data_IF_625619264323
#
_entry.id   IF_625619264323
#
_cell.length_a   1.000
_cell.length_b   1.000
_cell.length_c   1.000
_cell.angle_alpha   90.00
_cell.angle_beta   90.00
_cell.angle_gamma   90.00
#
_symmetry.space_group_name_H-M   'P 1'
#
loop_
_entity.id
_entity.type
_entity.pdbx_description
1 polymer ?
#
# COMPACT_ATOMS: atom_id res chain seq x y z
N UNK A 1 34.82 27.81 67.72
CA UNK A 1 34.49 26.96 69.03
C UNK A 1 33.44 25.88 68.68
N UNK A 2 34.44 24.72 69.29
CA UNK A 2 33.84 23.22 68.99
C UNK A 2 32.56 22.89 69.81
N UNK A 3 31.85 21.88 69.21
CA UNK A 3 31.52 20.97 69.92
C UNK A 3 30.82 19.95 69.39
N UNK A 4 31.53 18.93 69.01
CA UNK A 4 31.34 17.54 69.20
C UNK A 4 30.07 16.66 69.82
N UNK A 5 29.30 15.76 69.04
CA UNK A 5 28.67 14.41 70.07
C UNK A 5 28.16 13.72 69.13
N UNK A 6 28.82 12.52 69.18
CA UNK A 6 28.82 11.35 69.76
C UNK A 6 27.96 10.36 68.73
N UNK A 7 28.16 9.40 68.48
CA UNK A 7 27.49 8.12 67.72
C UNK A 7 26.45 6.89 69.35
N UNK A 8 25.23 7.14 69.01
CA UNK A 8 24.75 5.57 69.43
C UNK A 8 24.34 4.83 68.76
N UNK A 9 24.80 3.63 68.60
CA UNK A 9 24.29 2.19 68.01
C UNK A 9 22.86 2.26 67.97
N UNK A 10 21.60 1.48 67.70
CA UNK A 10 20.66 1.35 68.22
C UNK A 10 20.65 -0.06 67.01
N UNK A 11 20.63 -1.22 67.72
CA UNK A 11 20.55 -2.63 66.91
C UNK A 11 19.23 -2.81 66.76
N UNK A 12 18.54 -2.59 65.84
CA UNK A 12 16.78 -3.11 65.83
C UNK A 12 16.64 -4.33 64.92
N UNK A 13 17.12 -6.10 65.34
CA UNK A 13 17.15 -6.69 64.28
C UNK A 13 15.48 -7.17 63.92
N UNK A 14 15.51 -7.25 62.42
CA UNK A 14 14.59 -7.26 61.52
C UNK A 14 14.58 -8.36 60.81
N UNK A 15 13.89 -9.56 61.32
CA UNK A 15 13.23 -10.44 60.70
C UNK A 15 12.86 -10.61 59.26
N UNK A 16 13.97 -10.75 58.37
CA UNK A 16 13.37 -11.16 56.76
C UNK A 16 12.14 -12.47 56.46
N UNK A 17 11.36 -12.53 56.77
CA UNK A 17 9.88 -13.31 56.40
C UNK A 17 10.26 -12.99 54.42
N UNK A 18 10.77 -13.75 53.66
CA UNK A 18 10.75 -13.79 52.23
C UNK A 18 9.12 -14.05 51.69
N UNK A 19 8.42 -12.78 51.00
CA UNK A 19 7.16 -12.75 50.79
C UNK A 19 7.51 -13.25 49.31
N UNK A 20 7.28 -14.70 48.97
CA UNK A 20 7.15 -15.15 47.97
C UNK A 20 5.83 -14.63 47.31
N UNK A 21 6.02 -13.30 46.36
CA UNK A 21 5.55 -13.44 45.47
C UNK A 21 4.79 -14.29 43.94
N UNK A 22 4.35 -14.99 44.20
CA UNK A 22 3.56 -15.71 43.27
C UNK A 22 2.53 -15.00 42.28
N UNK A 23 3.74 -14.54 41.20
CA UNK A 23 3.24 -13.73 40.14
C UNK A 23 2.52 -14.86 39.38
N UNK A 24 1.11 -14.97 39.19
CA UNK A 24 0.33 -16.08 38.22
C UNK A 24 0.83 -15.98 37.07
N UNK A 25 1.84 -16.76 36.76
CA UNK A 25 2.66 -17.07 35.35
C UNK A 25 1.37 -17.74 34.75
N UNK A 26 0.46 -16.71 34.51
CA UNK A 26 -0.53 -17.08 33.13
C UNK A 26 -0.23 -15.41 32.25
N UNK A 27 0.96 -15.37 31.82
CA UNK A 27 0.70 -14.44 30.60
C UNK A 27 0.89 -15.43 29.54
N UNK A 28 -0.91 -15.71 29.17
CA UNK A 28 -1.03 -16.25 27.93
C UNK A 28 -0.04 -15.66 27.14
N UNK A 29 0.86 -16.38 26.32
CA UNK A 29 1.56 -15.64 25.01
C UNK A 29 0.60 -15.64 24.32
N UNK A 30 0.12 -14.69 23.52
CA UNK A 30 -0.51 -14.07 22.72
C UNK A 30 -0.06 -14.64 21.95
N UNK A 31 -0.55 -15.75 21.38
CA UNK A 31 -0.10 -16.63 19.91
C UNK A 31 -0.12 -15.31 19.07
N UNK A 32 1.16 -15.52 18.37
CA UNK A 32 1.31 -14.91 17.32
C UNK A 32 0.67 -15.11 15.84
N UNK A 33 -0.77 -14.78 15.76
CA UNK A 33 -1.27 -14.68 15.30
C UNK A 33 -0.90 -14.40 13.38
N UNK A 34 -0.60 -15.00 12.82
CA UNK A 34 -0.48 -14.48 11.05
C UNK A 34 -1.63 -12.93 11.16
N UNK A 35 -0.84 -11.79 10.41
CA UNK A 35 -1.46 -10.76 9.90
C UNK A 35 -0.82 -9.95 8.52
N UNK A 36 -1.75 -9.75 7.46
CA UNK A 36 -1.54 -9.61 6.54
C UNK A 36 -1.60 -8.04 6.87
N UNK A 37 -0.71 -7.12 6.76
CA UNK A 37 -0.55 -5.58 6.67
C UNK A 37 -0.42 -5.19 5.33
N UNK A 38 -1.43 -4.16 5.21
CA UNK A 38 -1.89 -3.31 3.85
C UNK A 38 -1.98 -2.00 3.91
N UNK A 39 -1.97 -1.25 2.86
CA UNK A 39 -2.00 0.55 2.89
C UNK A 39 -3.75 0.59 2.75
N UNK A 40 -4.11 1.62 3.26
CA UNK A 40 -6.02 2.08 3.34
C UNK A 40 -5.60 2.51 1.46
N UNK A 41 -5.60 1.48 0.81
CA UNK A 41 -5.93 1.79 -0.54
C UNK A 41 -6.36 -0.01 -1.39
N UNK A 42 -6.85 0.42 -2.85
CA UNK A 42 -7.83 -0.70 -3.87
C UNK A 42 -7.24 -2.23 -3.43
N UNK A 43 -5.64 -2.36 -3.53
CA UNK A 43 -4.97 -3.78 -3.41
C UNK A 43 -5.40 -4.20 -1.84
N UNK A 44 -5.46 -3.41 -0.78
CA UNK A 44 -6.25 -4.18 0.36
C UNK A 44 -7.46 -4.71 0.90
N UNK A 45 -8.43 -4.36 -0.15
CA UNK A 45 -9.77 -4.76 -0.22
C UNK A 45 -9.66 -6.37 -0.27
N UNK A 46 -9.09 -7.04 -1.47
CA UNK A 46 -8.90 -8.41 -1.62
C UNK A 46 -8.62 -9.20 -0.55
N UNK A 47 -7.45 -8.58 0.51
CA UNK A 47 -7.01 -9.38 1.59
C UNK A 47 -8.21 -9.53 2.86
N UNK A 48 -8.12 -7.88 2.54
CA UNK A 48 -9.43 -7.70 3.94
C UNK A 48 -10.41 -8.54 3.95
N UNK A 49 -11.18 -8.77 2.90
CA UNK A 49 -11.91 -9.78 2.59
C UNK A 49 -11.60 -11.08 2.95
N UNK A 50 -11.04 -11.23 2.19
CA UNK A 50 -10.48 -12.82 2.31
C UNK A 50 -10.50 -13.40 4.06
N UNK A 51 -9.52 -12.38 4.68
CA UNK A 51 -9.44 -12.81 6.04
C UNK A 51 -10.68 -12.52 6.64
N UNK A 52 -11.48 -11.67 6.73
CA UNK A 52 -12.52 -11.24 7.35
C UNK A 52 -13.81 -12.50 7.05
N UNK A 53 -13.87 -12.91 5.96
CA UNK A 53 -14.82 -14.06 5.69
C UNK A 53 -14.61 -15.33 6.14
N UNK A 54 -13.22 -15.45 6.45
CA UNK A 54 -12.62 -16.80 7.43
C UNK A 54 -12.45 -17.60 6.41
N UNK A 55 -12.08 -17.16 5.11
CA UNK A 55 -11.56 -18.01 3.61
C UNK A 55 -10.00 -18.16 4.05
N UNK A 56 -9.18 -17.49 5.08
CA UNK A 56 -8.16 -17.91 4.99
C UNK A 56 -7.68 -19.35 6.22
N UNK A 57 -8.89 -18.83 7.06
CA UNK A 57 -8.75 -19.92 8.25
C UNK A 57 -7.87 -21.31 8.32
N UNK A 58 -8.37 -21.76 7.31
CA UNK A 58 -7.43 -23.63 7.11
C UNK A 58 -5.99 -23.37 6.33
N UNK A 59 -5.33 -22.16 6.10
CA UNK A 59 -4.49 -22.02 5.35
C UNK A 59 -3.38 -21.13 6.65
N UNK A 60 -4.18 -20.50 7.18
CA UNK A 60 -3.58 -19.20 8.09
C UNK A 60 -4.61 -19.10 9.62
N UNK A 61 -4.51 -20.34 10.47
CA UNK A 61 -5.76 -19.81 11.48
C UNK A 61 -5.42 -18.66 12.38
N UNK A 62 -6.54 -17.68 12.93
CA UNK A 62 -6.58 -16.46 13.04
C UNK A 62 -6.19 -15.58 12.61
N UNK A 63 -5.76 -15.59 11.30
CA UNK A 63 -5.20 -14.74 10.37
C UNK A 63 -6.11 -13.30 10.62
N UNK A 64 -5.12 -12.03 11.11
CA UNK A 64 -5.97 -10.74 11.01
C UNK A 64 -5.59 -9.63 10.02
N UNK A 65 -6.19 -8.92 9.45
CA UNK A 65 -5.68 -7.52 8.55
C UNK A 65 -5.73 -6.35 9.44
N UNK A 66 -4.52 -5.71 8.68
CA UNK A 66 -4.32 -4.26 9.51
C UNK A 66 -3.81 -3.25 8.66
N UNK A 67 -4.08 -2.10 9.22
CA UNK A 67 -4.21 -1.32 8.31
C UNK A 67 -2.71 -0.12 8.57
N UNK A 68 -1.44 -0.19 7.24
CA UNK A 68 -0.45 0.34 7.66
C UNK A 68 -0.46 2.11 6.77
N UNK A 69 -0.26 2.93 7.83
CA UNK A 69 0.02 4.02 7.33
C UNK A 69 1.55 5.07 7.57
N UNK A 70 2.21 4.26 8.21
CA UNK A 70 3.55 4.52 7.72
C UNK A 70 4.51 3.50 7.29
N UNK A 71 5.45 3.47 6.18
CA UNK A 71 6.22 3.14 4.92
C UNK A 71 7.28 2.77 6.04
N UNK A 72 7.78 3.07 6.66
CA UNK A 72 9.23 3.00 7.54
C UNK A 72 8.53 1.81 8.80
N UNK A 73 7.46 2.19 9.20
CA UNK A 73 7.46 0.76 9.85
C UNK A 73 7.25 -0.64 9.64
N UNK A 74 6.15 -0.61 8.34
CA UNK A 74 6.56 -2.16 7.38
C UNK A 74 7.70 -2.43 6.94
N UNK A 75 8.63 -1.23 6.46
CA UNK A 75 10.21 -2.04 6.30
C UNK A 75 10.86 -2.00 7.67
N UNK A 76 10.74 -1.80 8.54
CA UNK A 76 10.96 -2.21 10.00
C UNK A 76 10.80 -3.44 10.02
N UNK A 77 9.37 -3.55 10.13
CA UNK A 77 9.02 -5.00 10.81
C UNK A 77 9.32 -6.31 9.64
N UNK A 78 9.31 -6.00 8.42
CA UNK A 78 9.78 -7.48 7.50
C UNK A 78 11.22 -7.17 7.69
N UNK A 79 12.12 -5.72 7.63
CA UNK A 79 13.56 -6.24 8.14
C UNK A 79 13.78 -6.98 9.05
N UNK A 80 13.27 -6.93 10.90
CA UNK A 80 13.18 -7.30 11.76
C UNK A 80 12.44 -8.87 11.74
N UNK A 81 11.45 -9.23 10.98
CA UNK A 81 10.76 -10.27 10.80
C UNK A 81 9.70 -10.49 11.63
N UNK A 82 9.44 -9.20 12.49
CA UNK A 82 7.94 -9.13 13.21
C UNK A 82 6.79 -8.66 11.92
N UNK A 83 6.91 -8.42 10.75
CA UNK A 83 5.73 -8.70 9.93
C UNK A 83 6.86 -9.73 8.63
N UNK A 84 6.04 -10.37 8.09
CA UNK A 84 5.98 -11.79 7.71
C UNK A 84 4.67 -11.80 5.94
N UNK A 85 3.89 -10.65 6.36
CA UNK A 85 3.00 -10.18 5.24
C UNK A 85 2.32 -8.89 5.15
N UNK A 86 2.49 -8.39 3.84
CA UNK A 86 2.91 -7.20 3.30
C UNK A 86 2.42 -6.44 2.69
N UNK A 87 1.09 -6.45 2.15
CA UNK A 87 0.55 -5.58 0.73
C UNK A 87 1.93 -4.05 0.59
N UNK A 88 2.29 -3.96 -0.62
CA UNK A 88 3.04 -3.25 -0.89
C UNK A 88 3.10 -2.57 -2.30
N UNK A 89 3.65 -1.28 -2.17
CA UNK A 89 4.19 -1.39 -3.62
C UNK A 89 5.44 -2.13 -4.53
N UNK A 90 4.83 -2.47 -5.50
CA UNK A 90 5.62 -3.71 -6.56
C UNK A 90 7.20 -3.37 -6.28
N UNK A 91 7.69 -2.10 -6.76
CA UNK A 91 8.81 -1.31 -6.84
C UNK A 91 9.69 -1.30 -5.34
N UNK A 92 8.85 -1.15 -4.29
CA UNK A 92 9.68 -0.82 -2.46
C UNK A 92 9.35 -2.25 -2.57
N UNK A 93 9.17 -3.38 -2.88
CA UNK A 93 9.21 -4.61 -2.38
C UNK A 93 10.87 -5.24 -2.89
N UNK A 94 10.49 -4.90 -4.46
CA UNK A 94 11.86 -5.09 -5.02
C UNK A 94 13.10 -4.06 -4.46
N UNK A 95 12.83 -3.09 -3.79
CA UNK A 95 14.13 -1.97 -3.19
C UNK A 95 14.63 -2.84 -1.92
N UNK A 96 13.40 -4.02 -1.36
CA UNK A 96 13.51 -4.37 0.36
C UNK A 96 14.38 -5.92 0.05
N UNK A 97 14.12 -6.69 -1.30
CA UNK A 97 14.55 -7.98 -1.80
C UNK A 97 16.24 -7.58 -2.22
N UNK A 98 16.20 -6.61 -3.18
CA UNK A 98 17.69 -5.81 -3.59
C UNK A 98 18.74 -5.58 -2.05
N UNK A 99 18.42 -5.09 -1.56
CA UNK A 99 18.84 -4.83 0.01
C UNK A 99 19.28 -6.14 0.73
N UNK A 100 18.83 -6.70 0.68
CA UNK A 100 18.97 -8.47 1.21
C UNK A 100 18.13 -8.64 2.46
N UNK A 101 16.88 -7.96 2.10
CA UNK A 101 15.65 -8.23 3.21
C UNK A 101 15.03 -9.89 3.40
N UNK A 102 15.10 -10.57 1.89
CA UNK A 102 15.28 -11.93 2.12
C UNK A 102 13.65 -12.17 1.90
N UNK A 103 12.96 -10.39 1.20
CA UNK A 103 11.30 -10.71 1.21
C UNK A 103 11.81 -11.63 -0.43
N UNK A 104 9.69 -11.67 -0.28
CA UNK A 104 9.51 -11.88 -2.42
C UNK A 104 8.30 -11.25 -2.25
N UNK A 105 8.21 -10.97 -3.60
CA UNK A 105 6.44 -10.97 -4.52
C UNK A 105 5.94 -11.84 -4.55
N UNK A 106 4.71 -12.23 -3.80
CA UNK A 106 3.58 -13.59 -4.15
C UNK A 106 3.30 -13.07 -5.51
N UNK A 107 2.17 -11.91 -5.13
CA UNK A 107 1.61 -11.51 -6.08
C UNK A 107 1.41 -10.30 -6.71
N UNK A 108 0.47 -9.57 -7.92
CA UNK A 108 0.27 -8.70 -7.87
C UNK A 108 -1.37 -8.40 -7.79
N UNK A 109 -2.20 -7.52 -7.06
CA UNK A 109 -3.13 -7.21 -6.55
C UNK A 109 -3.94 -6.33 -6.80
N UNK A 110 -3.14 -5.27 -8.00
CA UNK A 110 -3.67 -4.26 -9.04
C UNK A 110 -2.79 -3.62 -9.78
N UNK A 111 -3.28 -3.95 -11.34
CA UNK A 111 -2.42 -3.89 -12.53
C UNK A 111 -2.73 -1.76 -12.32
N UNK A 112 -3.14 -1.05 -11.51
CA UNK A 112 -2.79 -0.03 -10.97
C UNK A 112 -4.02 0.94 -10.61
N UNK A 113 -4.03 1.79 -9.75
CA UNK A 113 -5.38 2.59 -9.07
C UNK A 113 -4.81 4.26 -9.22
N UNK A 114 -4.01 4.56 -10.46
CA UNK A 114 -4.11 6.12 -10.29
C UNK A 114 -4.66 6.47 -11.44
N UNK A 115 -5.69 7.62 -11.38
CA UNK A 115 -6.14 8.42 -11.95
C UNK A 115 -5.65 10.05 -11.72
N UNK A 116 -6.09 10.84 -13.29
CA UNK A 116 -6.04 12.06 -13.09
C UNK A 116 -7.52 12.48 -12.84
N UNK A 117 -7.73 13.10 -11.07
CA UNK A 117 -9.18 13.82 -11.05
C UNK A 117 -9.13 15.45 -11.39
N UNK A 118 -10.22 16.10 -11.77
CA UNK A 118 -10.54 17.31 -12.13
C UNK A 118 -12.04 17.82 -12.34
N UNK A 119 -12.13 18.66 -12.19
CA UNK A 119 -13.44 19.64 -12.19
C UNK A 119 -14.08 18.88 -13.85
N UNK A 120 -15.08 18.72 -13.55
CA UNK A 120 -15.79 18.17 -14.98
C UNK A 120 -16.05 19.90 -15.74
N UNK A 121 -16.12 21.14 -15.39
CA UNK A 121 -16.35 22.10 -15.93
C UNK A 121 -14.74 22.38 -16.35
N UNK A 122 -13.63 21.93 -16.63
CA UNK A 122 -12.34 22.29 -16.91
C UNK A 122 -11.97 21.57 -18.16
N UNK A 123 -12.80 20.57 -18.58
CA UNK A 123 -12.93 19.85 -19.59
C UNK A 123 -11.79 19.01 -20.37
N UNK A 124 -10.97 18.33 -19.30
CA UNK A 124 -9.61 17.81 -19.28
C UNK A 124 -10.21 16.13 -19.72
N UNK A 125 -9.56 16.15 -21.46
CA UNK A 125 -10.56 14.77 -21.75
C UNK A 125 -9.24 14.07 -22.37
N UNK A 126 -8.15 14.63 -22.46
CA UNK A 126 -6.86 14.35 -22.77
C UNK A 126 -5.46 14.58 -22.17
N UNK A 127 -4.17 13.96 -21.98
CA UNK A 127 -2.88 14.80 -21.40
C UNK A 127 -2.80 15.79 -21.92
N UNK A 128 -3.03 16.58 -23.22
CA UNK A 128 -2.91 17.70 -23.74
C UNK A 128 -3.12 18.96 -23.52
N UNK A 129 -4.49 18.27 -22.77
CA UNK A 129 -5.58 19.29 -21.89
C UNK A 129 -4.89 19.76 -20.67
N UNK A 130 -4.17 19.29 -19.87
CA UNK A 130 -2.92 19.30 -19.18
C UNK A 130 -2.45 20.48 -19.35
N UNK A 131 -1.91 21.03 -20.65
CA UNK A 131 -0.70 21.63 -21.11
C UNK A 131 -1.02 23.14 -20.73
N UNK A 132 -0.33 24.20 -20.02
CA UNK A 132 -0.44 24.89 -18.99
C UNK A 132 -1.09 25.23 -18.02
N UNK A 133 -1.57 23.81 -17.23
CA UNK A 133 -2.07 23.71 -16.05
C UNK A 133 -1.17 23.45 -15.27
N UNK A 134 -1.85 23.48 -13.75
CA UNK A 134 -1.26 23.27 -12.22
C UNK A 134 -1.93 21.51 -12.51
N UNK A 135 -1.31 20.96 -11.94
CA UNK A 135 -1.57 19.61 -11.94
C UNK A 135 -0.35 18.93 -10.72
N UNK A 136 -1.70 18.38 -9.60
CA UNK A 136 -0.69 18.11 -8.30
C UNK A 136 -0.70 16.55 -8.55
N UNK A 137 0.87 16.54 -8.20
CA UNK A 137 1.67 15.22 -8.37
C UNK A 137 2.27 14.52 -6.59
N UNK A 138 1.62 13.68 -6.16
CA UNK A 138 2.19 13.44 -4.59
C UNK A 138 3.27 12.30 -5.07
N UNK A 139 4.05 13.08 -4.10
CA UNK A 139 5.85 12.47 -3.74
C UNK A 139 6.56 12.14 -5.04
N UNK A 140 7.12 13.74 -4.98
CA UNK A 140 8.13 14.18 -5.63
C UNK A 140 9.27 12.99 -6.01
N UNK A 141 9.80 12.54 -7.32
CA UNK A 141 11.04 11.51 -7.20
C UNK A 141 10.94 9.93 -6.45
N UNK A 142 8.95 10.08 -6.89
CA UNK A 142 8.83 8.94 -6.21
C UNK A 142 7.99 8.13 -7.15
N UNK A 143 7.08 6.81 -7.17
CA UNK A 143 6.75 6.25 -8.19
C UNK A 143 5.69 6.94 -9.23
N UNK A 144 4.56 7.76 -8.36
CA UNK A 144 3.97 8.52 -9.34
C UNK A 144 4.47 9.60 -10.11
N UNK A 145 5.48 10.02 -9.70
CA UNK A 145 6.24 11.17 -10.42
C UNK A 145 6.66 10.42 -11.35
N UNK A 146 7.58 9.07 -11.25
CA UNK A 146 8.17 8.80 -12.66
C UNK A 146 7.13 8.40 -13.75
N UNK A 147 6.13 7.65 -12.97
CA UNK A 147 5.19 6.89 -14.04
C UNK A 147 4.38 8.43 -14.87
N UNK A 148 3.92 9.60 -14.31
CA UNK A 148 4.01 11.08 -14.90
C UNK A 148 4.85 11.39 -15.83
N UNK A 149 6.03 11.21 -15.57
CA UNK A 149 7.07 11.90 -16.55
C UNK A 149 7.30 10.88 -17.29
N UNK A 150 7.17 9.47 -17.19
CA UNK A 150 7.28 8.39 -18.39
C UNK A 150 6.64 8.81 -19.13
N UNK A 151 5.32 8.96 -18.85
CA UNK A 151 3.65 9.26 -20.19
C UNK A 151 3.98 10.49 -20.74
N UNK A 152 4.61 11.80 -19.99
CA UNK A 152 4.42 13.38 -20.34
C UNK A 152 5.78 12.77 -21.68
N UNK A 153 6.60 12.02 -21.34
CA UNK A 153 7.33 11.63 -22.38
C UNK A 153 7.41 10.75 -23.66
N UNK A 154 6.29 9.60 -23.23
CA UNK A 154 5.74 8.82 -24.10
C UNK A 154 4.53 9.44 -25.15
N UNK A 155 4.10 11.10 -24.64
CA UNK A 155 3.19 11.52 -25.11
C UNK A 155 4.07 12.75 -25.95
N UNK A 156 4.74 13.37 -26.18
CA UNK A 156 5.94 14.09 -26.51
C UNK A 156 5.37 15.61 -25.69
N UNK A 157 5.20 15.67 -24.50
CA UNK A 157 5.02 16.76 -23.92
C UNK A 157 5.79 17.08 -23.09
N UNK A 158 6.63 18.18 -23.40
CA UNK A 158 7.72 18.50 -22.10
C UNK A 158 7.31 18.85 -20.84
N UNK A 159 8.49 18.43 -20.07
CA UNK A 159 8.71 17.98 -18.67
C UNK A 159 7.87 19.77 -18.04
N UNK A 160 8.13 20.92 -18.92
CA UNK A 160 7.63 22.32 -18.08
C UNK A 160 6.27 22.80 -18.75
N UNK A 161 5.50 21.88 -19.36
CA UNK A 161 4.19 22.12 -20.36
C UNK A 161 3.37 22.31 -19.16
N UNK A 162 3.59 21.31 -18.65
CA UNK A 162 2.57 21.42 -17.19
C UNK A 162 3.18 22.00 -15.68
N UNK A 163 2.60 22.66 -15.21
CA UNK A 163 2.89 22.95 -13.97
C UNK A 163 2.81 22.24 -12.71
N UNK A 164 3.75 21.54 -12.33
CA UNK A 164 3.99 19.88 -11.70
C UNK A 164 4.08 20.66 -10.19
N UNK A 165 2.66 20.45 -9.85
CA UNK A 165 2.48 21.19 -7.81
C UNK A 165 2.55 19.47 -6.93
N UNK A 166 4.44 19.47 -6.42
CA UNK A 166 4.42 17.93 -5.59
C UNK A 166 3.59 18.40 -4.55
N UNK A 167 2.81 17.28 -3.61
CA UNK A 167 2.74 17.29 -2.46
C UNK A 167 3.52 16.38 -1.97
N UNK A 168 3.50 16.17 -0.41
CA UNK A 168 4.11 15.49 0.63
C UNK A 168 3.70 14.09 1.02
N UNK A 169 1.84 14.27 0.33
CA UNK A 169 1.18 12.68 0.76
C UNK A 169 0.03 12.86 -0.17
N UNK A 170 -0.51 12.01 -0.27
CA UNK A 170 -1.71 11.15 -0.92
C UNK A 170 -2.89 12.10 -0.90
N UNK A 171 -2.87 12.80 0.78
CA UNK A 171 -4.53 13.41 0.96
C UNK A 171 -4.41 14.71 0.60
N UNK A 172 -2.81 15.59 0.49
CA UNK A 172 -2.48 16.72 0.49
C UNK A 172 -3.19 16.98 -1.25
N UNK A 173 -3.47 16.53 -2.42
CA UNK A 173 -3.54 16.82 -3.30
C UNK A 173 -5.13 17.30 -3.52
N UNK A 174 -5.96 15.95 -2.63
CA UNK A 174 -7.55 16.74 -2.92
C UNK A 174 -8.14 17.68 -2.30
N UNK A 175 -7.69 18.44 -1.18
CA UNK A 175 -7.59 19.51 -0.24
C UNK A 175 -7.58 20.87 -1.85
N UNK A 176 -6.33 20.65 -2.25
CA UNK A 176 -5.76 22.05 -3.16
C UNK A 176 -7.07 21.82 -4.47
N UNK A 177 -7.36 20.52 -4.57
CA UNK A 177 -8.24 20.27 -6.07
C UNK A 177 -9.18 21.72 -5.63
N UNK A 178 -10.04 20.90 -4.53
CA UNK A 178 -11.39 21.37 -4.00
C UNK A 178 -11.06 22.71 -3.89
N UNK A 179 -10.26 23.39 -3.45
CA UNK A 179 -9.94 25.26 -3.13
C UNK A 179 -9.62 25.69 -4.83
N UNK A 180 -9.21 24.56 -5.78
CA UNK A 180 -8.46 25.61 -6.95
C UNK A 180 -7.44 26.41 -7.10
N UNK A 181 -6.05 25.51 -6.01
CA UNK A 181 -5.12 25.66 -6.31
C UNK A 181 -4.28 25.34 -6.88
N UNK A 182 -4.81 24.23 -7.85
CA UNK A 182 -4.59 23.07 -8.76
C UNK A 182 -5.45 22.76 -9.25
N UNK A 183 -5.27 22.69 -10.81
CA UNK A 183 -6.58 22.50 -12.12
C UNK A 183 -6.69 21.25 -12.08
N UNK A 184 -6.20 20.36 -12.02
CA UNK A 184 -6.32 18.48 -12.04
C UNK A 184 -5.31 18.38 -10.76
N UNK A 185 -5.42 16.69 -10.17
CA UNK A 185 -4.70 15.90 -9.30
C UNK A 185 -4.86 14.72 -9.80
N UNK A 186 -3.32 13.97 -9.53
CA UNK A 186 -3.26 12.51 -9.25
C UNK A 186 -3.48 12.41 -8.45
N UNK A 187 -4.58 11.04 -8.08
CA UNK A 187 -4.74 10.29 -7.13
C UNK A 187 -5.44 9.54 -7.18
N UNK A 188 -4.96 8.47 -5.80
CA UNK A 188 -5.31 6.85 -6.31
C UNK A 188 -7.15 6.35 -5.46
N UNK A 189 -7.36 5.13 -5.68
CA UNK A 189 -8.41 4.73 -5.18
C UNK A 189 -8.31 3.89 -4.19
N UNK A 190 -9.33 4.03 -3.43
CA UNK A 190 -10.31 4.71 -2.92
C UNK A 190 -10.86 6.28 -2.75
N UNK A 191 -9.26 6.99 -2.54
CA UNK A 191 -9.28 8.58 -2.30
C UNK A 191 -9.90 9.17 -3.74
N UNK A 192 -9.78 8.91 -5.13
CA UNK A 192 -10.41 9.31 -5.95
C UNK A 192 -12.02 9.22 -6.01
N UNK A 193 -12.53 7.92 -5.16
CA UNK A 193 -14.06 8.07 -5.48
C UNK A 193 -14.54 8.70 -4.25
N UNK A 194 -13.92 9.00 -2.95
CA UNK A 194 -13.93 9.65 -1.57
C UNK A 194 -14.07 11.39 -2.49
N UNK A 195 -12.76 11.85 -3.34
CA UNK A 195 -13.11 13.47 -3.63
C UNK A 195 -14.35 13.56 -4.73
N UNK A 196 -15.00 12.85 -5.32
CA UNK A 196 -15.92 12.47 -6.51
C UNK A 196 -17.01 12.83 -5.77
N UNK A 197 -17.04 11.57 -4.60
CA UNK A 197 -18.70 11.70 -3.68
C UNK A 197 -18.87 13.05 -3.14
N UNK A 198 -17.68 13.54 -2.42
CA UNK A 198 -17.75 14.98 -1.86
C UNK A 198 -18.30 15.90 -2.24
N UNK A 199 -17.45 15.82 -3.83
CA UNK A 199 -17.88 16.94 -4.76
C UNK A 199 -19.30 17.01 -5.20
N UNK A 200 -20.23 15.75 -5.37
CA UNK A 200 -21.55 15.69 -5.58
C UNK A 200 -22.72 16.89 -5.23
N UNK A 201 -22.30 17.50 -3.73
CA UNK A 201 -23.19 18.61 -3.67
C UNK A 201 -22.44 20.08 -3.74
N UNK A 202 -21.55 19.99 -4.47
CA UNK A 202 -20.71 21.15 -4.70
C UNK A 202 -20.82 21.71 -6.03
N UNK A 203 -20.73 23.30 -6.28
CA UNK A 203 -21.07 23.48 -7.41
C UNK A 203 -19.86 22.83 -8.11
N UNK A 204 -18.68 22.67 -7.86
CA UNK A 204 -18.16 22.10 -8.84
C UNK A 204 -17.29 21.09 -8.47
N UNK A 205 -18.34 20.01 -9.14
CA UNK A 205 -18.59 18.33 -9.61
C UNK A 205 -16.58 18.07 -9.91
N UNK A 206 -16.30 17.04 -9.34
CA UNK A 206 -14.79 16.07 -9.64
C UNK A 206 -15.35 14.82 -10.60
N UNK A 207 -14.37 14.76 -11.04
CA UNK A 207 -14.26 13.69 -12.01
C UNK A 207 -13.35 12.74 -12.24
N UNK A 208 -13.24 11.67 -12.98
CA UNK A 208 -12.07 11.07 -13.04
C UNK A 208 -11.74 11.48 -14.47
N UNK A 209 -10.86 12.45 -14.54
CA UNK A 209 -10.64 12.98 -16.08
C UNK A 209 -10.09 12.17 -16.85
N UNK A 210 -8.54 11.52 -16.31
CA UNK A 210 -7.97 10.77 -17.10
C UNK A 210 -7.59 9.69 -16.71
N UNK A 211 -7.68 7.95 -17.28
CA UNK A 211 -7.29 7.06 -16.48
C UNK A 211 -5.58 6.53 -16.86
N UNK A 212 -4.66 7.11 -15.85
CA UNK A 212 -3.27 6.84 -15.70
C UNK A 212 -3.01 5.19 -16.67
N UNK A 213 -3.56 4.41 -16.13
CA UNK A 213 -3.15 3.17 -16.87
C UNK A 213 -3.40 3.10 -18.48
N UNK A 214 -4.41 3.60 -18.99
CA UNK A 214 -4.85 3.94 -20.07
C UNK A 214 -3.56 4.88 -20.73
N UNK A 215 -2.96 5.66 -20.21
CA UNK A 215 -1.58 7.09 -21.19
C UNK A 215 -1.03 5.60 -20.81
N UNK A 216 -0.87 5.09 -19.93
CA UNK A 216 0.51 3.94 -19.90
C UNK A 216 0.93 3.20 -20.72
N UNK A 217 -0.28 2.59 -21.62
CA UNK A 217 -0.63 1.77 -23.25
C UNK A 217 0.51 2.26 -23.78
N UNK A 218 0.99 3.41 -23.76
CA UNK A 218 1.49 3.71 -24.66
C UNK A 218 3.39 3.84 -24.60
N UNK A 219 3.44 3.78 -23.05
CA UNK A 219 5.07 3.72 -22.69
C UNK A 219 5.20 2.25 -22.74
N UNK A 220 4.13 1.26 -22.15
CA UNK A 220 4.75 -0.40 -22.24
C UNK A 220 3.91 -1.17 -23.33
N UNK A 221 3.39 -0.70 -23.82
CA UNK A 221 2.40 -1.24 -24.94
C UNK A 221 0.93 -2.55 -24.16
N UNK A 222 0.92 -2.26 -22.49
CA UNK A 222 -0.34 -2.62 -22.06
C UNK A 222 -0.48 -1.41 -20.89
N UNK A 223 -1.79 -1.75 -20.67
CA UNK A 223 -2.46 -0.66 -19.80
C UNK A 223 -2.45 -1.60 -18.49
N UNK A 224 -1.49 -2.25 -17.80
CA UNK A 224 -1.12 -2.83 -17.04
C UNK A 224 -0.43 -2.15 -16.21
N UNK A 225 -0.40 -1.36 -15.02
CA UNK A 225 0.96 -1.10 -14.54
C UNK A 225 0.61 -2.02 -12.88
N UNK A 226 1.77 -3.04 -13.25
CA UNK A 226 1.95 -4.00 -11.64
C UNK A 226 1.91 -3.54 -10.43
N UNK A 227 1.17 -2.63 -9.89
CA UNK A 227 1.75 -1.46 -8.86
C UNK A 227 1.97 -1.90 -7.62
N UNK A 228 1.09 -2.92 -7.22
CA UNK A 228 1.30 -3.09 -5.78
C UNK A 228 0.58 -4.65 -5.37
N UNK A 229 1.15 -5.63 -4.61
CA UNK A 229 0.75 -6.64 -4.53
C UNK A 229 1.43 -7.63 -2.88
N UNK A 230 1.02 -8.61 -2.72
CA UNK A 230 1.72 -9.52 -1.07
C UNK A 230 3.23 -9.63 -1.40
N UNK A 231 3.88 -8.91 -0.68
CA UNK A 231 5.31 -8.92 -0.60
C UNK A 231 5.09 -10.20 1.04
N UNK A 232 5.52 -11.08 1.24
CA UNK A 232 6.17 -12.01 1.58
C UNK A 232 7.72 -12.54 2.45
N UNK A 233 7.59 -12.23 4.07
CA UNK A 233 8.98 -12.51 4.24
C UNK A 233 8.87 -14.59 4.73
N UNK A 234 9.91 -14.02 6.05
CA UNK A 234 10.26 -15.31 6.73
C UNK A 234 8.88 -15.97 6.78
N UNK A 235 9.52 -17.61 6.64
CA UNK A 235 8.27 -18.77 6.75
C UNK A 235 7.56 -18.76 5.29
N UNK A 236 8.21 -18.14 4.23
CA UNK A 236 7.58 -18.68 2.76
C UNK A 236 8.69 -19.00 1.77
N UNK A 237 9.76 -19.78 2.45
CA UNK A 237 10.97 -20.23 1.81
C UNK A 237 10.35 -21.65 1.29
N UNK A 238 11.42 -21.79 0.48
CA UNK A 238 11.47 -23.35 0.03
C UNK A 238 10.22 -23.59 -0.77
N UNK A 239 9.87 -24.93 -0.97
CA UNK A 239 8.52 -25.26 -1.55
C UNK A 239 7.18 -25.65 -1.36
N UNK A 240 7.80 -25.72 0.24
CA UNK A 240 6.38 -25.37 1.28
C UNK A 240 6.26 -23.90 1.42
N UNK A 241 7.10 -23.07 1.80
CA UNK A 241 6.38 -21.71 1.07
C UNK A 241 6.17 -21.67 -0.14
N UNK A 242 6.47 -22.27 -1.00
CA UNK A 242 6.06 -21.80 -2.56
C UNK A 242 4.44 -22.13 -3.03
N UNK A 243 3.81 -23.99 -1.58
CA UNK A 243 2.74 -23.97 -1.85
C UNK A 243 1.60 -23.54 -0.96
N UNK A 244 2.30 -22.69 0.33
CA UNK A 244 1.20 -21.27 0.83
C UNK A 244 1.24 -19.86 -0.07
N UNK A 245 2.10 -19.88 -0.95
CA UNK A 245 1.51 -18.63 -1.79
C UNK A 245 0.82 -19.33 -2.77
N UNK A 246 1.19 -20.16 -3.14
CA UNK A 246 0.02 -20.57 -4.35
C UNK A 246 -1.27 -20.63 -4.03
N UNK A 247 -1.63 -21.46 -2.48
CA UNK A 247 -3.05 -21.17 -2.21
C UNK A 247 -3.23 -19.90 -1.22
N UNK A 248 -2.64 -19.13 -1.05
CA UNK A 248 -3.12 -17.77 -0.41
C UNK A 248 -3.99 -17.36 -2.27
N UNK A 249 -2.83 -17.23 -3.44
CA UNK A 249 -3.09 -16.90 -4.47
C UNK A 249 -4.03 -17.34 -5.15
N UNK A 250 -4.99 -18.70 -4.82
CA UNK A 250 -5.99 -19.25 -4.95
C UNK A 250 -7.23 -18.51 -4.20
N UNK A 251 -7.28 -18.59 -2.94
CA UNK A 251 -8.02 -17.77 -2.16
C UNK A 251 -8.36 -16.22 -2.56
N UNK A 252 -7.64 -15.89 -2.36
CA UNK A 252 -7.17 -14.22 -3.32
C UNK A 252 -8.44 -13.80 -4.49
N UNK A 253 -7.79 -14.95 -5.43
CA UNK A 253 -8.73 -15.26 -6.85
C UNK A 253 -10.45 -15.24 -6.03
N UNK A 254 -10.48 -16.24 -5.44
CA UNK A 254 -11.97 -16.36 -5.53
C UNK A 254 -12.54 -15.53 -4.46
N UNK A 255 -11.46 -14.76 -3.41
CA UNK A 255 -12.21 -13.72 -2.83
C UNK A 255 -12.16 -12.32 -3.46
N UNK A 256 -11.41 -11.96 -4.68
CA UNK A 256 -12.10 -11.35 -5.53
C UNK A 256 -13.04 -11.53 -6.53
N UNK A 257 -13.48 -12.59 -6.61
CA UNK A 257 -14.64 -12.95 -7.83
C UNK A 257 -15.91 -12.77 -6.96
N UNK A 258 -15.79 -13.11 -5.89
CA UNK A 258 -16.53 -12.78 -4.70
C UNK A 258 -17.57 -11.09 -4.36
N UNK A 259 -15.79 -10.52 -4.88
CA UNK A 259 -15.87 -8.76 -4.17
C UNK A 259 -16.44 -8.05 -5.82
N UNK A 260 -15.86 -8.94 -6.83
CA UNK A 260 -16.72 -8.43 -8.36
C UNK A 260 -18.36 -8.39 -8.55
N UNK A 261 -18.66 -9.70 -8.04
CA UNK A 261 -20.00 -10.01 -8.07
C UNK A 261 -20.76 -9.42 -7.00
N UNK A 262 -20.50 -8.61 -5.86
CA UNK A 262 -21.03 -7.87 -5.38
C UNK A 262 -20.27 -7.20 -4.33
N UNK A 263 -20.11 -5.73 -4.79
CA UNK A 263 -19.04 -4.40 -4.36
C UNK A 263 -19.72 -3.71 -2.95
N UNK A 264 -20.94 -3.86 -3.27
CA UNK A 264 -21.45 -3.22 -1.83
C UNK A 264 -21.62 -4.29 -0.29
N UNK A 265 -22.09 -5.68 -0.91
CA UNK A 265 -21.91 -6.56 0.24
C UNK A 265 -20.72 -6.63 0.68
N UNK A 266 -18.95 -6.80 -0.27
CA UNK A 266 -18.11 -6.92 0.10
C UNK A 266 -17.28 -6.17 0.76
N UNK A 267 -17.90 -4.63 0.59
CA UNK A 267 -17.73 -3.34 1.02
C UNK A 267 -17.81 -3.44 2.75
N UNK A 268 -19.47 -3.53 2.79
CA UNK A 268 -19.97 -4.18 4.39
C UNK A 268 -19.19 -5.36 5.17
N UNK A 269 -19.22 -5.96 4.53
CA UNK A 269 -18.29 -7.10 5.14
C UNK A 269 -16.52 -6.64 5.82
N UNK A 270 -16.10 -5.76 5.37
CA UNK A 270 -14.84 -5.62 5.39
C UNK A 270 -15.04 -3.82 6.33
N UNK A 271 -16.16 -3.66 6.37
CA UNK A 271 -16.77 -2.26 7.15
C UNK A 271 -15.43 -2.07 8.55
N UNK A 272 -15.01 -0.69 9.09
CA UNK A 272 -13.93 -0.39 9.55
C UNK A 272 -12.63 -0.98 9.89
N UNK A 273 -12.22 -2.09 8.40
CA UNK A 273 -11.07 -2.85 8.24
C UNK A 273 -10.48 -2.14 7.59
N UNK A 274 -10.40 -0.61 6.47
CA UNK A 274 -10.13 0.17 5.54
C UNK A 274 -10.30 1.66 6.27
N UNK A 275 -9.79 3.07 6.13
CA UNK A 275 -9.72 3.87 6.70
C UNK A 275 -11.22 4.86 5.64
N UNK A 276 -11.74 4.30 4.79
CA UNK A 276 -12.94 4.87 4.43
C UNK A 276 -14.12 4.10 4.28
N UNK A 277 -15.39 4.98 4.23
CA UNK A 277 -16.77 4.26 4.01
C UNK A 277 -17.26 3.18 3.41
N UNK A 278 -17.61 2.24 3.75
CA UNK A 278 -18.40 0.56 2.95
C UNK A 278 -18.53 1.74 1.45
N UNK A 279 -19.79 2.23 1.32
CA UNK A 279 -19.61 2.54 0.03
C UNK A 279 -18.81 3.16 -0.87
N UNK A 280 -17.84 3.69 -0.15
CA UNK A 280 -16.99 4.21 -1.11
C UNK A 280 -15.86 3.61 -1.40
N UNK A 281 -15.50 2.35 -0.88
CA UNK A 281 -15.10 1.01 -0.84
C UNK A 281 -15.72 0.02 -1.96
N UNK A 282 -16.83 0.20 -1.96
CA UNK A 282 -17.69 -0.25 -3.23
C UNK A 282 -17.90 0.17 -4.32
N UNK A 283 -17.87 1.45 -4.19
CA UNK A 283 -17.86 2.18 -5.41
C UNK A 283 -16.46 2.21 -6.24
N UNK A 284 -15.59 2.14 -4.90
CA UNK A 284 -13.66 2.41 -5.68
C UNK A 284 -13.63 0.81 -6.78
N UNK A 285 -14.34 -0.46 -6.62
CA UNK A 285 -13.86 -1.60 -6.76
C UNK A 285 -13.64 -1.85 -8.13
N UNK A 286 -15.04 -0.67 -9.35
CA UNK A 286 -14.72 -0.88 -10.58
C UNK A 286 -13.47 -0.20 -11.07
N UNK A 287 -12.77 0.47 -9.97
CA UNK A 287 -11.87 1.59 -10.72
C UNK A 287 -10.42 1.48 -9.61
N UNK A 288 -10.02 -0.02 -9.27
CA UNK A 288 -9.06 -0.19 -8.65
C UNK A 288 -8.35 -1.14 -9.06
N UNK A 289 -9.03 -1.44 -11.01
CA UNK A 289 -8.13 -2.58 -11.57
C UNK A 289 -7.65 -3.89 -10.61
N UNK A 290 -8.86 -4.21 -9.69
CA UNK A 290 -8.07 -5.41 -8.70
C UNK A 290 -7.94 -7.03 -9.68
N UNK A 291 -7.24 -7.79 -9.59
CA UNK A 291 -6.21 -8.62 -10.19
C UNK A 291 -5.86 -9.42 -8.76
N UNK A 292 -5.35 -10.76 -9.31
CA UNK A 292 -4.39 -11.65 -8.70
C UNK A 292 -3.87 -12.46 -9.40
N UNK A 293 -2.80 -11.81 -9.96
CA UNK A 293 -1.53 -12.40 -10.88
C UNK A 293 -0.70 -13.35 -9.76
N UNK A 294 0.02 -14.15 -10.45
CA UNK A 294 0.91 -14.62 -9.65
C UNK A 294 2.19 -14.19 -10.25
N UNK A 295 3.16 -13.78 -9.60
CA UNK A 295 4.26 -12.59 -9.29
C UNK A 295 5.52 -13.29 -10.15
N UNK A 296 5.44 -14.26 -10.82
CA UNK A 296 6.30 -15.51 -11.74
C UNK A 296 5.57 -15.18 -12.84
N UNK A 297 4.49 -15.09 -13.13
CA UNK A 297 3.71 -14.99 -14.48
C UNK A 297 3.99 -13.79 -14.93
N UNK A 298 3.22 -12.83 -13.83
CA UNK A 298 3.58 -11.31 -14.46
C UNK A 298 4.96 -10.73 -14.21
N UNK A 299 5.82 -11.85 -14.43
CA UNK A 299 7.42 -10.96 -14.39
C UNK A 299 7.31 -10.27 -15.43
N UNK A 300 7.71 -10.37 -16.97
CA UNK A 300 7.83 -9.53 -17.55
C UNK A 300 7.42 -7.98 -17.78
N UNK A 301 6.18 -7.99 -17.21
CA UNK A 301 5.16 -6.53 -16.79
C UNK A 301 5.71 -5.84 -15.87
N UNK A 302 6.24 -6.55 -14.68
CA UNK A 302 7.11 -6.37 -13.75
C UNK A 302 8.46 -5.26 -13.76
N UNK A 303 9.14 -6.24 -14.85
CA UNK A 303 10.35 -5.61 -15.68
C UNK A 303 10.29 -5.00 -16.04
N UNK A 304 9.05 -4.85 -17.28
CA UNK A 304 8.74 -3.21 -17.92
C UNK A 304 8.71 -2.49 -17.12
N UNK A 305 7.94 -2.37 -15.95
CA UNK A 305 7.55 -1.50 -14.85
C UNK A 305 9.14 -0.93 -14.30
N UNK A 306 9.75 -1.72 -13.88
CA UNK A 306 11.07 -1.83 -12.85
C UNK A 306 11.80 -0.82 -13.70
N UNK A 307 12.20 -1.29 -14.91
CA UNK A 307 12.89 -0.74 -15.93
C UNK A 307 12.49 1.00 -16.37
N UNK A 308 11.54 1.32 -16.35
CA UNK A 308 10.95 2.41 -16.66
C UNK A 308 11.31 3.33 -15.14
N UNK A 309 11.14 2.47 -14.06
CA UNK A 309 11.70 3.58 -12.62
C UNK A 309 13.16 3.42 -12.64
N UNK A 310 13.71 2.52 -13.07
CA UNK A 310 15.49 2.52 -13.26
C UNK A 310 15.98 3.81 -13.85
N UNK A 311 15.19 3.72 -15.21
CA UNK A 311 15.89 4.79 -16.39
C UNK A 311 15.79 6.35 -15.38
N UNK A 312 14.83 6.13 -14.60
CA UNK A 312 14.63 7.73 -13.69
C UNK A 312 15.53 7.97 -12.82
N UNK A 313 15.51 6.75 -11.92
CA UNK A 313 16.14 6.69 -10.70
C UNK A 313 16.66 5.33 -10.07
N UNK A 314 17.85 4.36 -10.22
CA UNK A 314 17.95 3.07 -10.29
C UNK A 314 17.94 2.65 -8.44
N UNK A 315 18.02 4.06 -7.57
CA UNK A 315 18.13 3.78 -6.03
C UNK A 315 16.60 3.27 -6.01
N UNK A 316 15.37 3.42 -6.45
CA UNK A 316 14.18 3.16 -6.18
C UNK A 316 13.63 2.04 -5.86
N UNK A 317 14.36 0.78 -6.65
CA UNK A 317 14.51 -0.49 -6.75
C UNK A 317 16.08 -1.04 -5.75
N UNK A 318 16.75 0.18 -5.34
CA UNK A 318 18.12 -0.52 -5.04
C UNK A 318 19.00 -1.13 -5.65
N UNK A 319 19.00 -0.27 -6.53
CA UNK A 319 20.28 -0.33 -7.67
C UNK A 319 19.92 -1.22 -9.06
N UNK A 320 19.39 -2.00 -8.80
CA UNK A 320 18.86 -2.42 -10.17
C UNK A 320 18.16 -3.74 -10.70
N UNK A 321 17.65 -4.86 -11.28
CA UNK A 321 16.40 -5.07 -11.51
C UNK A 321 16.52 -6.10 -10.27
N UNK A 322 15.70 -6.32 -9.71
CA UNK A 322 15.44 -8.22 -8.54
C UNK A 322 15.64 -9.33 -9.48
N UNK A 323 16.29 -10.34 -9.07
CA UNK A 323 16.42 -11.76 -9.86
C UNK A 323 15.59 -12.48 -9.64
N UNK A 324 15.30 -13.78 -10.25
CA UNK A 324 14.07 -14.23 -10.16
C UNK A 324 13.55 -14.98 -9.16
N UNK A 325 14.68 -14.49 -8.07
CA UNK A 325 14.35 -14.99 -7.01
C UNK A 325 13.42 -14.25 -5.81
N UNK A 326 13.16 -13.33 -6.21
CA UNK A 326 11.93 -12.26 -6.22
C UNK A 326 10.63 -12.61 -6.56
N UNK A 327 10.29 -13.05 -7.60
CA UNK A 327 8.91 -13.31 -8.12
C UNK A 327 8.40 -14.84 -7.48
N UNK A 328 7.49 -15.04 -6.31
CA UNK A 328 7.21 -16.17 -5.93
C UNK A 328 6.53 -17.01 -6.91
#
# INVERSE_FOLDING_TARGET
MMLTQTRRHFLIGASLLPIVCAFPANVVAEENKPVIWGPPAGPSIVAAYAVKTGMLEDLLPGCQFKVWNNPDQIRAGLSSGSINMAILPSYSGANLYNKGLGVRLANILTDGLLYIVAPQASNIKTLQDLVGKKLAVPFKNDMPDYIMQAILKAYDIKPNAIDIQYTGSLPEAMPLLMIGRVDAAVIVEPAASTVISMSTASPKKIVRALDIQKLWEKVSKTDAIPQAGLVVGKGFEGDEGKDKIKALNACFSDALEKIKADPEKAADEISGLLDFPPRLIAASVAFSHLVVHNASEVKPALETFFNVLIEQNSAILGGKLPDDGFYA
#
